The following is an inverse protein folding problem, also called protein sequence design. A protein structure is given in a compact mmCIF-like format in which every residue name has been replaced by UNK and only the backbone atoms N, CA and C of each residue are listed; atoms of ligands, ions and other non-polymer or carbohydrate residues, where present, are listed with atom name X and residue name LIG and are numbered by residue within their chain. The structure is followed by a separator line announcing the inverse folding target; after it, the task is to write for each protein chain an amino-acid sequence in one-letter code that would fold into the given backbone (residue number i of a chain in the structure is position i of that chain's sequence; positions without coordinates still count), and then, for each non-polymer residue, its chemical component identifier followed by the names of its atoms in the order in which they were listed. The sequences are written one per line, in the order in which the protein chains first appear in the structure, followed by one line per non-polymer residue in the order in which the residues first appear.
data_IF_321067731972
#
_entry.id   IF_321067731972
#
_cell.length_a   1.000
_cell.length_b   1.000
_cell.length_c   1.000
_cell.angle_alpha   90.00
_cell.angle_beta   90.00
_cell.angle_gamma   90.00
#
_symmetry.space_group_name_H-M   'P 1'
#
loop_
_entity.id
_entity.type
_entity.pdbx_description
1 polymer ?
#
# COMPACT_ATOMS: atom_id res chain seq x y z
N UNK A 1 0.19 16.29 -12.71
CA UNK A 1 -0.10 15.62 -14.20
C UNK A 1 -0.75 14.20 -14.46
N UNK A 2 -1.36 13.81 -15.33
CA UNK A 2 -2.69 12.93 -15.83
C UNK A 2 -1.69 12.56 -16.78
N UNK A 3 -1.58 11.06 -16.67
CA UNK A 3 -1.23 10.02 -17.94
C UNK A 3 -2.30 9.13 -17.77
N UNK A 4 -2.83 8.29 -18.82
CA UNK A 4 -3.72 7.44 -19.03
C UNK A 4 -3.14 6.61 -20.44
N UNK A 5 -3.50 5.11 -19.84
CA UNK A 5 -3.42 4.05 -20.83
C UNK A 5 -4.00 3.62 -22.48
N UNK A 6 -3.63 3.41 -23.41
CA UNK A 6 -4.45 3.69 -24.33
C UNK A 6 -4.33 1.90 -25.08
N UNK A 7 -5.65 1.30 -25.41
CA UNK A 7 -5.95 0.35 -26.16
C UNK A 7 -5.46 0.59 -27.44
N UNK A 8 -4.63 -0.99 -27.97
CA UNK A 8 -4.49 -1.24 -29.08
C UNK A 8 -5.95 -0.65 -29.99
N UNK A 9 -5.52 -0.01 -31.23
CA UNK A 9 -6.40 0.07 -32.18
C UNK A 9 -6.70 -1.03 -33.20
N UNK A 10 -7.61 -1.32 -33.84
CA UNK A 10 -8.37 -2.30 -34.62
C UNK A 10 -7.22 -2.90 -35.56
N UNK A 11 -6.18 -2.35 -35.78
CA UNK A 11 -4.98 -2.75 -36.30
C UNK A 11 -3.84 -3.41 -35.30
N UNK A 12 -4.55 -3.60 -34.29
CA UNK A 12 -3.76 -4.14 -32.93
C UNK A 12 -2.09 -3.01 -32.98
N UNK A 13 -2.38 -1.94 -32.98
CA UNK A 13 -1.57 -0.54 -33.25
C UNK A 13 -1.37 0.30 -31.82
N UNK A 14 -0.27 1.02 -31.64
CA UNK A 14 -0.65 2.13 -30.84
C UNK A 14 -1.25 2.02 -29.21
N UNK A 15 -0.69 0.67 -28.37
CA UNK A 15 -1.05 0.44 -27.42
C UNK A 15 -0.20 1.37 -26.52
N UNK A 16 -0.78 1.88 -25.61
CA UNK A 16 0.04 2.26 -24.03
C UNK A 16 -0.08 1.66 -22.84
N UNK A 17 1.40 0.72 -22.33
CA UNK A 17 1.08 0.29 -21.15
C UNK A 17 1.19 0.86 -20.25
N UNK A 18 0.57 0.63 -18.54
CA UNK A 18 0.72 1.36 -17.74
C UNK A 18 2.15 1.86 -17.01
N UNK A 19 3.04 0.53 -17.69
CA UNK A 19 4.30 -0.10 -17.24
C UNK A 19 4.97 1.23 -18.02
N UNK A 20 5.04 1.56 -19.23
CA UNK A 20 5.67 2.36 -19.76
C UNK A 20 5.06 3.96 -19.37
N UNK A 21 4.11 4.20 -18.86
CA UNK A 21 3.67 5.72 -18.19
C UNK A 21 4.28 5.58 -16.97
N UNK A 22 4.35 4.57 -15.83
CA UNK A 22 5.35 4.52 -14.88
C UNK A 22 6.84 5.49 -15.38
N UNK A 23 7.41 4.19 -16.24
CA UNK A 23 9.05 4.58 -16.48
C UNK A 23 8.87 5.98 -16.94
N UNK A 24 7.95 6.78 -17.54
CA UNK A 24 8.04 8.26 -18.19
C UNK A 24 8.01 8.91 -17.54
N UNK A 25 7.34 8.42 -16.17
CA UNK A 25 6.51 9.82 -15.37
C UNK A 25 8.00 10.17 -14.44
N UNK A 26 8.98 8.52 -14.49
CA UNK A 26 10.53 8.93 -13.47
C UNK A 26 10.89 9.93 -14.35
N UNK A 27 11.47 10.05 -15.61
CA UNK A 27 11.79 11.12 -16.65
C UNK A 27 11.19 12.76 -16.27
N UNK A 28 9.96 12.58 -15.85
CA UNK A 28 9.23 14.18 -15.66
C UNK A 28 9.85 14.75 -14.11
N UNK A 29 10.87 13.74 -13.25
CA UNK A 29 11.05 14.37 -12.46
C UNK A 29 9.95 14.57 -10.99
N UNK A 30 8.99 14.01 -11.06
CA UNK A 30 7.63 13.89 -9.95
C UNK A 30 8.01 13.96 -8.39
N UNK A 31 7.47 15.00 -7.74
CA UNK A 31 7.55 14.49 -6.07
C UNK A 31 7.03 13.42 -5.52
N UNK A 32 6.18 13.24 -6.48
CA UNK A 32 5.28 11.70 -6.14
C UNK A 32 4.41 10.89 -7.51
N UNK A 33 4.19 10.52 -7.67
CA UNK A 33 3.73 9.55 -8.61
C UNK A 33 2.58 8.56 -7.72
N UNK A 34 1.63 8.87 -8.66
CA UNK A 34 0.23 8.11 -7.79
C UNK A 34 -0.12 6.97 -9.22
N UNK A 35 -0.09 6.03 -8.75
CA UNK A 35 -0.43 4.84 -9.35
C UNK A 35 -2.25 4.26 -9.34
N UNK A 36 -2.68 4.37 -10.02
CA UNK A 36 -4.19 3.93 -9.81
C UNK A 36 -4.42 2.70 -8.59
N UNK A 37 -3.81 1.48 -9.94
CA UNK A 37 -4.04 0.09 -9.67
C UNK A 37 -2.98 -0.61 -10.19
N UNK A 38 -1.69 -1.59 -9.65
CA UNK A 38 -0.95 -2.60 -10.49
C UNK A 38 -1.74 -3.75 -10.22
N UNK A 39 -1.53 -4.19 -11.46
CA UNK A 39 -2.22 -5.92 -11.44
C UNK A 39 -1.00 -6.75 -12.35
N UNK A 40 0.37 -6.47 -12.70
CA UNK A 40 0.94 -7.15 -13.39
C UNK A 40 2.65 -6.61 -13.42
N UNK A 41 3.21 -6.47 -14.08
CA UNK A 41 4.65 -6.10 -14.29
C UNK A 41 5.53 -4.96 -13.93
N UNK A 42 4.49 -3.62 -14.29
CA UNK A 42 4.26 -2.54 -13.53
C UNK A 42 4.60 -2.44 -12.17
N UNK A 43 4.14 -3.53 -11.28
CA UNK A 43 4.89 -3.61 -9.88
C UNK A 43 6.12 -3.04 -9.53
N UNK A 44 7.19 -3.69 -10.35
CA UNK A 44 8.31 -3.70 -10.23
C UNK A 44 9.02 -2.35 -10.24
N UNK A 45 8.25 -1.70 -11.48
CA UNK A 45 9.11 -0.57 -11.87
C UNK A 45 8.36 0.88 -10.68
N UNK A 46 6.96 0.80 -10.12
CA UNK A 46 6.59 1.20 -9.36
C UNK A 46 7.30 0.68 -7.82
N UNK A 47 8.19 0.12 -7.56
CA UNK A 47 8.90 -0.49 -6.67
C UNK A 47 9.92 -0.09 -6.37
N UNK A 48 10.82 0.39 -7.91
CA UNK A 48 11.96 0.88 -8.06
C UNK A 48 11.62 2.09 -7.82
N UNK A 49 10.70 2.91 -8.41
CA UNK A 49 10.21 4.32 -7.79
C UNK A 49 10.08 4.87 -6.68
N UNK A 50 9.20 3.83 -5.92
CA UNK A 50 9.44 4.09 -4.36
C UNK A 50 10.58 3.97 -3.59
N UNK A 51 11.49 3.56 -4.08
CA UNK A 51 12.90 3.10 -3.48
C UNK A 51 13.92 4.57 -3.83
N UNK A 52 14.20 4.92 -4.87
CA UNK A 52 14.62 6.28 -5.72
C UNK A 52 14.17 7.37 -5.35
N UNK A 53 13.68 7.97 -4.81
CA UNK A 53 13.60 8.85 -3.59
C UNK A 53 12.75 9.91 -4.44
N UNK A 54 10.82 8.69 -4.77
CA UNK A 54 10.33 9.40 -4.86
C UNK A 54 9.36 9.13 -3.65
N UNK A 55 9.25 9.74 -2.32
CA UNK A 55 8.76 9.43 -1.29
C UNK A 55 7.56 9.56 -1.12
N UNK A 56 6.52 8.78 -0.67
CA UNK A 56 4.90 9.45 -0.24
C UNK A 56 4.43 8.89 -1.89
N UNK A 57 4.77 8.11 -2.63
CA UNK A 57 3.82 7.44 -3.73
C UNK A 57 3.07 6.35 -3.31
N UNK A 58 2.08 6.50 -4.60
CA UNK A 58 0.80 5.69 -3.75
C UNK A 58 0.32 4.99 -4.66
N UNK A 59 -0.14 3.74 -4.36
CA UNK A 59 -0.66 2.62 -5.38
C UNK A 59 -1.61 1.66 -4.77
N UNK A 60 -2.43 1.40 -5.62
CA UNK A 60 -3.55 -0.10 -4.98
C UNK A 60 -3.00 -0.91 -5.60
N UNK A 61 -3.43 -2.03 -4.62
CA UNK A 61 -3.50 -3.45 -5.26
C UNK A 61 -4.76 -4.49 -4.67
N UNK A 62 -5.42 -4.93 -5.22
CA UNK A 62 -6.12 -5.66 -4.85
C UNK A 62 -6.23 -7.15 -4.06
N UNK A 63 -6.15 -6.81 -2.43
CA UNK A 63 -5.95 -8.16 -1.38
C UNK A 63 -7.04 -8.12 -0.95
N UNK A 64 -7.04 -9.15 0.03
CA UNK A 64 -8.30 -9.59 1.00
C UNK A 64 -7.67 -8.74 2.93
N UNK A 65 -6.30 -8.86 2.52
CA UNK A 65 -5.63 -8.43 3.65
C UNK A 65 -3.96 -8.03 3.45
N UNK A 66 -3.78 -7.00 4.53
CA UNK A 66 -2.35 -6.63 4.00
C UNK A 66 -1.31 -7.12 3.49
N UNK A 67 -1.40 -8.55 4.22
CA UNK A 67 -0.14 -9.83 3.99
C UNK A 67 -0.74 -10.47 2.53
N UNK A 68 -1.78 -10.61 2.45
CA UNK A 68 -1.76 -10.94 0.82
C UNK A 68 -1.54 -9.73 -0.55
N UNK A 69 -1.35 -8.53 -0.12
CA UNK A 69 -1.15 -7.32 -0.86
C UNK A 69 0.16 -7.80 -1.26
N UNK A 70 0.91 -8.12 -0.08
CA UNK A 70 2.27 -8.30 -0.19
C UNK A 70 3.30 -9.43 -0.90
N UNK A 71 2.49 -10.62 -0.77
CA UNK A 71 2.25 -11.80 -1.87
C UNK A 71 2.07 -11.58 -2.88
N UNK A 72 0.80 -10.53 -3.30
CA UNK A 72 0.49 -10.09 -4.82
C UNK A 72 1.51 -9.98 -5.90
N UNK A 73 1.86 -8.33 -4.60
CA UNK A 73 3.02 -7.75 -5.13
C UNK A 73 4.57 -8.65 -5.62
N UNK A 74 4.87 -9.69 -4.98
CA UNK A 74 5.35 -10.68 -5.57
C UNK A 74 5.32 -11.40 -6.36
N UNK A 75 4.52 -12.21 -6.55
CA UNK A 75 3.47 -12.64 -7.90
C UNK A 75 3.32 -11.31 -8.63
N UNK A 76 3.45 -10.38 -8.95
CA UNK A 76 3.15 -9.18 -9.98
C UNK A 76 4.79 -9.31 -10.50
N UNK A 77 5.97 -8.60 -9.60
CA UNK A 77 7.06 -8.80 -9.56
C UNK A 77 7.58 -9.64 -10.95
N UNK A 78 7.38 -10.90 -10.26
CA UNK A 78 7.00 -12.35 -10.49
C UNK A 78 7.20 -12.27 -12.33
N UNK A 79 6.06 -11.84 -13.00
CA UNK A 79 5.78 -11.55 -14.07
C UNK A 79 6.29 -10.71 -15.14
N UNK A 80 7.56 -10.08 -14.53
CA UNK A 80 8.37 -9.28 -15.38
C UNK A 80 9.12 -10.02 -16.45
N UNK A 81 9.07 -10.86 -16.02
CA UNK A 81 9.94 -11.64 -17.07
C UNK A 81 11.53 -11.84 -16.65
N UNK A 82 11.91 -11.07 -15.57
CA UNK A 82 13.29 -11.02 -15.07
C UNK A 82 13.32 -11.88 -13.83
N UNK A 83 14.70 -12.24 -14.10
CA UNK A 83 15.08 -13.45 -13.15
C UNK A 83 15.56 -13.04 -11.94
N UNK A 84 14.64 -12.87 -11.30
CA UNK A 84 14.87 -11.71 -9.59
C UNK A 84 14.56 -12.98 -8.65
N UNK A 85 16.07 -13.17 -7.40
CA UNK A 85 15.43 -13.78 -6.63
C UNK A 85 13.95 -13.45 -5.70
N UNK A 86 13.32 -14.27 -5.23
CA UNK A 86 12.27 -13.91 -4.91
C UNK A 86 12.97 -13.09 -3.28
N UNK A 87 13.59 -13.30 -2.77
CA UNK A 87 14.27 -12.65 -1.41
C UNK A 87 14.81 -10.86 -2.27
N UNK A 88 15.14 -10.54 -2.77
CA UNK A 88 15.44 -9.49 -3.60
C UNK A 88 14.08 -8.88 -3.73
N UNK A 89 12.99 -9.22 -4.26
CA UNK A 89 11.70 -8.96 -4.29
C UNK A 89 11.37 -8.37 -3.05
N UNK A 90 11.52 -9.50 -1.98
CA UNK A 90 11.01 -8.91 -0.47
C UNK A 90 11.44 -7.62 -0.17
N UNK A 91 13.36 -8.01 -0.10
CA UNK A 91 13.76 -7.04 0.08
C UNK A 91 13.09 -5.30 -0.52
N UNK A 92 12.89 -5.51 -1.47
CA UNK A 92 12.66 -4.06 -2.53
C UNK A 92 11.16 -3.81 -1.89
N UNK A 93 10.18 -4.82 -1.86
CA UNK A 93 8.85 -4.44 -1.21
C UNK A 93 8.79 -3.97 0.11
N UNK A 94 10.28 -4.42 0.89
CA UNK A 94 9.95 -3.99 2.48
C UNK A 94 10.86 -2.51 2.86
N UNK A 95 11.69 -2.31 1.85
CA UNK A 95 12.34 -0.79 1.38
C UNK A 95 11.42 0.32 0.92
N UNK A 96 10.44 -0.44 -0.02
CA UNK A 96 9.94 0.29 -1.02
C UNK A 96 8.69 0.73 0.00
N UNK A 97 7.80 -0.03 0.30
CA UNK A 97 6.91 0.36 1.36
C UNK A 97 6.94 0.67 2.84
N UNK A 98 6.27 1.48 3.07
CA UNK A 98 6.03 2.09 4.89
C UNK A 98 4.96 1.94 5.06
N UNK A 99 3.64 2.12 4.95
CA UNK A 99 2.04 1.90 5.10
C UNK A 99 1.37 0.55 3.86
N UNK A 100 1.03 0.28 4.60
CA UNK A 100 -0.44 -0.45 3.83
C UNK A 100 -1.87 -0.28 4.54
N UNK A 101 -2.85 0.12 3.66
CA UNK A 101 -3.80 1.09 4.26
C UNK A 101 -4.76 0.13 3.97
N UNK A 102 -5.88 -1.35 4.26
CA UNK A 102 -6.40 -2.10 3.85
C UNK A 102 -8.08 -1.55 3.86
N UNK A 103 -8.89 -1.60 3.30
CA UNK A 103 -9.98 -0.69 2.98
C UNK A 103 -10.84 -2.23 2.27
N UNK A 104 -11.95 -2.00 3.28
CA UNK A 104 -13.01 -3.91 2.97
C UNK A 104 -14.39 -2.71 3.21
N UNK A 105 -14.77 -3.43 2.18
CA UNK A 105 -16.92 -3.64 1.96
C UNK A 105 -17.15 -4.40 2.63
N UNK A 106 -17.80 -3.57 3.82
CA UNK A 106 -18.76 -4.74 4.75
C UNK A 106 -20.09 -5.28 4.69
N UNK A 107 -20.46 -5.82 5.64
CA UNK A 107 -21.63 -6.66 5.44
C UNK A 107 -23.40 -5.48 5.15
N UNK A 108 -22.54 -4.92 5.97
CA UNK A 108 -24.04 -3.57 5.20
C UNK A 108 -23.77 -2.45 3.92
N UNK A 109 -23.16 -3.03 3.30
CA UNK A 109 -22.05 -2.65 1.95
C UNK A 109 -21.48 -1.12 2.30
N UNK A 110 -21.35 -1.09 3.20
CA UNK A 110 -20.40 0.45 3.33
C UNK A 110 -18.58 0.12 3.51
N UNK A 111 -18.16 1.05 2.77
CA UNK A 111 -16.66 0.99 2.86
C UNK A 111 -15.60 1.45 3.98
N UNK A 112 -15.06 0.70 4.54
CA UNK A 112 -14.38 1.15 5.49
C UNK A 112 -12.79 0.61 5.50
N UNK A 113 -11.99 1.36 6.32
CA UNK A 113 -10.42 0.91 6.58
C UNK A 113 -10.68 0.09 7.78
N UNK A 114 -10.33 -0.93 7.64
CA UNK A 114 -10.23 -1.97 8.43
C UNK A 114 -8.83 -2.30 9.07
N UNK A 115 -7.63 -1.54 8.18
CA UNK A 115 -6.28 -2.20 8.89
C UNK A 115 -5.31 -0.60 8.24
N UNK A 116 -4.68 -0.06 9.32
CA UNK A 116 -3.58 0.45 9.16
C UNK A 116 -2.35 -0.19 9.51
N UNK A 117 -1.47 -0.61 8.94
CA UNK A 117 -0.06 -1.82 9.01
C UNK A 117 1.06 -1.05 8.43
N UNK A 118 2.01 -1.02 9.39
CA UNK A 118 3.41 -0.32 9.12
C UNK A 118 4.49 -1.86 8.57
N UNK A 119 4.80 -1.42 7.49
CA UNK A 119 5.96 -2.49 7.02
C UNK A 119 7.49 -2.22 8.29
N UNK A 120 7.76 -2.80 8.98
CA UNK A 120 9.08 -2.61 9.88
C UNK A 120 10.06 -3.41 9.12
N UNK A 121 10.44 -3.97 8.26
CA UNK A 121 11.66 -4.45 7.68
C UNK A 121 11.74 -6.04 7.06
N UNK A 122 12.75 -6.93 7.36
CA UNK A 122 12.51 -8.12 7.25
C UNK A 122 13.28 -8.60 8.26
N UNK A 123 12.78 -9.69 8.70
CA UNK A 123 13.14 -10.82 9.51
C UNK A 123 13.20 -12.21 8.66
N UNK A 124 14.71 -12.42 8.75
CA UNK A 124 15.23 -13.53 7.75
C UNK A 124 14.84 -13.35 6.17
N UNK A 125 13.93 -14.24 5.37
CA UNK A 125 13.26 -13.89 4.25
C UNK A 125 11.83 -13.11 4.20
N UNK A 126 11.56 -13.16 5.34
CA UNK A 126 9.96 -12.43 5.00
C UNK A 126 9.93 -11.34 6.23
N UNK A 127 9.26 -10.55 4.86
CA UNK A 127 8.88 -9.21 5.52
C UNK A 127 7.88 -8.79 6.50
N UNK A 128 8.38 -7.69 7.70
CA UNK A 128 7.51 -8.27 8.71
C UNK A 128 6.62 -6.66 8.31
N UNK A 129 5.64 -6.73 9.14
CA UNK A 129 4.70 -5.67 9.26
C UNK A 129 3.64 -6.34 10.72
N UNK A 130 3.40 -4.88 11.21
CA UNK A 130 2.52 -4.61 11.87
C UNK A 130 1.59 -3.83 11.95
N UNK A 131 0.27 -4.00 12.96
CA UNK A 131 -1.12 -3.04 12.92
C UNK A 131 -0.87 -2.70 13.71
N UNK A 132 -1.08 -0.60 12.87
CA UNK A 132 -0.99 0.13 13.69
C UNK A 132 -2.55 0.63 14.31
N UNK A 133 -3.16 0.92 13.51
CA UNK A 133 -4.92 0.58 13.61
C UNK A 133 -5.73 -0.14 13.02
N UNK A 134 -6.60 -0.59 13.82
CA UNK A 134 -7.81 -1.96 13.33
C UNK A 134 -9.34 -1.20 13.62
N UNK A 135 -10.20 -1.80 12.60
CA UNK A 135 -11.49 -1.93 12.80
C UNK A 135 -11.86 -3.30 13.71
N UNK A 136 -12.71 -2.57 14.76
CA UNK A 136 -12.66 -3.30 15.53
C UNK A 136 -14.86 -3.60 15.26
N UNK A 137 -14.98 -4.63 15.20
CA UNK A 137 -16.70 -4.72 14.47
C UNK A 137 -16.72 -5.62 16.19
N UNK A 138 -18.17 -4.27 16.57
CA UNK A 138 -18.66 -4.79 17.36
C UNK A 138 -19.97 -5.29 17.37
N UNK A 139 -21.02 -5.44 16.58
CA UNK A 139 -21.97 -5.57 16.07
C UNK A 139 -22.74 -5.38 14.92
N UNK A 140 -24.05 -5.88 14.90
CA UNK A 140 -24.89 -5.30 13.55
C UNK A 140 -25.95 -4.79 14.49
N UNK A 141 -27.09 -3.34 13.78
CA UNK A 141 -27.85 -2.50 14.62
C UNK A 141 -29.23 -3.91 13.40
N UNK A 142 -30.07 -3.48 14.10
CA UNK A 142 -31.79 -4.31 13.82
C UNK A 142 -31.63 -3.69 11.97
N UNK A 143 -31.23 -3.01 12.05
CA UNK A 143 -31.25 -2.03 10.14
C UNK A 143 -30.53 -2.58 9.25
N UNK A 144 -29.17 -3.76 9.85
CA UNK A 144 -28.41 -4.49 8.88
C UNK A 144 -27.48 -3.48 9.28
N UNK A 145 -27.19 -1.83 9.89
CA UNK A 145 -25.72 -1.39 9.90
C UNK A 145 -24.41 -1.87 11.09
N UNK A 146 -23.32 -1.89 10.09
CA UNK A 146 -22.21 -2.53 11.11
C UNK A 146 -21.80 -1.80 11.64
N UNK A 147 -21.67 -1.82 13.48
CA UNK A 147 -21.11 -1.69 14.44
C UNK A 147 -19.90 -1.41 14.53
N UNK A 148 -18.97 -0.53 14.65
CA UNK A 148 -17.69 -1.33 15.32
C UNK A 148 -17.05 0.36 15.30
N UNK A 149 -15.42 0.08 15.94
CA UNK A 149 -14.80 1.73 15.75
C UNK A 149 -13.11 1.25 15.66
N UNK A 150 -12.93 1.95 14.65
CA UNK A 150 -11.40 2.32 14.64
C UNK A 150 -10.27 3.15 15.43
N UNK A 151 -9.95 2.08 16.29
CA UNK A 151 -8.67 1.65 17.21
C UNK A 151 -7.48 1.50 17.09
N UNK A 152 -6.40 2.50 18.05
CA UNK A 152 -4.87 2.23 17.92
C UNK A 152 -4.85 0.56 18.65
N UNK A 153 -3.52 -0.05 17.95
CA UNK A 153 -2.99 -1.38 18.68
C UNK A 153 -2.40 -1.32 20.00
N UNK A 154 -1.94 0.19 20.36
CA UNK A 154 -0.91 0.36 21.21
C UNK A 154 0.09 0.29 20.81
N UNK A 155 0.49 0.29 19.19
CA UNK A 155 2.11 -0.04 18.84
C UNK A 155 1.93 1.72 17.89
N UNK A 156 3.34 2.28 19.21
CA UNK A 156 3.84 3.26 18.21
C UNK A 156 4.73 3.19 16.83
N UNK A 157 4.31 3.66 15.87
CA UNK A 157 4.95 3.22 14.43
C UNK A 157 6.41 4.27 14.13
N UNK A 158 6.98 3.44 13.36
CA UNK A 158 8.49 4.06 13.37
C UNK A 158 7.66 5.26 12.49
N UNK A 159 7.36 5.60 11.77
CA UNK A 159 7.21 6.61 10.82
C UNK A 159 6.79 7.72 11.55
N UNK A 160 6.22 7.41 12.80
CA UNK A 160 5.71 8.80 13.66
C UNK A 160 6.67 9.35 14.15
N UNK A 161 7.92 9.01 14.14
CA UNK A 161 9.16 9.79 14.30
C UNK A 161 9.76 10.47 13.29
N UNK A 162 9.80 9.98 12.29
CA UNK A 162 10.12 10.80 10.81
C UNK A 162 9.45 11.68 10.66
N UNK A 163 8.21 11.89 10.79
CA UNK A 163 6.82 12.72 11.04
C UNK A 163 7.27 13.93 11.60
N UNK A 164 7.96 13.70 12.96
CA UNK A 164 7.98 14.65 13.98
C UNK A 164 9.27 15.25 13.45
N UNK A 165 10.50 14.61 13.09
CA UNK A 165 11.56 14.96 12.67
C UNK A 165 11.30 15.82 11.76
N UNK A 166 10.27 15.68 10.75
CA UNK A 166 9.33 16.62 9.52
C UNK A 166 8.94 17.91 9.95
N UNK A 167 8.90 17.96 11.26
CA UNK A 167 7.77 19.28 11.82
C UNK A 167 6.70 19.00 11.90
N UNK A 168 6.25 17.73 11.47
CA UNK A 168 4.64 17.70 11.19
C UNK A 168 4.27 17.19 13.28
N UNK A 169 3.30 17.58 13.48
CA UNK A 169 3.06 17.41 15.09
C UNK A 169 2.01 16.76 15.24
N UNK A 170 1.51 15.65 16.00
CA UNK A 170 0.25 15.15 16.20
C UNK A 170 0.33 14.42 17.62
N UNK A 171 -0.58 14.70 18.40
CA UNK A 171 -0.91 14.15 19.84
C UNK A 171 -0.40 12.18 19.54
N UNK A 172 0.47 12.15 20.45
CA UNK A 172 1.18 11.02 20.25
C UNK A 172 0.23 9.33 21.35
N UNK A 173 -0.52 10.76 21.89
CA UNK A 173 -2.09 9.60 22.87
C UNK A 173 -2.92 9.00 21.73
N UNK A 174 -2.53 9.44 20.41
CA UNK A 174 -3.45 8.78 19.16
C UNK A 174 -3.13 7.67 19.41
N UNK A 175 -2.07 6.89 19.23
CA UNK A 175 -1.86 5.39 19.21
C UNK A 175 -1.75 4.60 20.51
N UNK A 176 -1.79 5.26 21.44
CA UNK A 176 -2.69 4.70 22.97
C UNK A 176 -4.20 3.70 23.20
N UNK A 177 -3.79 2.70 23.11
CA UNK A 177 -5.05 2.46 23.34
C UNK A 177 -6.05 3.02 25.02
N UNK A 178 -7.19 3.55 24.37
CA UNK A 178 -7.78 3.88 25.39
C UNK A 178 -8.45 2.96 26.39
N UNK A 179 -7.71 2.94 27.74
CA UNK A 179 -8.13 2.20 28.71
C UNK A 179 -9.56 2.53 28.86
N UNK A 180 -10.64 1.42 28.54
CA UNK A 180 -12.11 1.29 28.98
C UNK A 180 -12.27 1.59 30.84
N UNK A 181 -13.08 2.48 30.65
CA UNK A 181 -13.33 3.14 32.04
C UNK A 181 -14.97 2.09 31.86
#
# INVERSE_FOLDING_TARGET
MRLETRPANIEGKGSIHQRQLVINSLRMRPDRIIVGEVRGEEALDMLQAMNTGHDGSLTTVHANTPRDALGRLETMVAMSKMNIPEKAIRRQIASALDVVVQVSRLSDGTRKIVTVAEITGMEGDIVTMQDVFVFQKRGIRENGEVLGEFVPTGIRPKFAERLLVSGIQFPMSMFEVSAKR
#
